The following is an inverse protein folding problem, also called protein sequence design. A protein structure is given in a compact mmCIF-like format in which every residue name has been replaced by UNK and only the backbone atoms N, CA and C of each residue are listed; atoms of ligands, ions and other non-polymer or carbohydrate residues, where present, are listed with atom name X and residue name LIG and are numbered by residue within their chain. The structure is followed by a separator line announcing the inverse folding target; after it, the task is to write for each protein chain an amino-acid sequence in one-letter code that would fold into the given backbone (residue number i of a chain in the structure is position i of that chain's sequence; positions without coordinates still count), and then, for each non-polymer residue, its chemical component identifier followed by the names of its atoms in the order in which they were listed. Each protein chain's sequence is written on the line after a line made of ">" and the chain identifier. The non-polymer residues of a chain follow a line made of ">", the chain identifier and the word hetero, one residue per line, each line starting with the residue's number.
data_IF_814137245251
#
_entry.id   IF_814137245251
#
_cell.length_a   1.000
_cell.length_b   1.000
_cell.length_c   1.000
_cell.angle_alpha   90.00
_cell.angle_beta   90.00
_cell.angle_gamma   90.00
#
_symmetry.space_group_name_H-M   'P 1'
#
loop_
_entity.id
_entity.type
_entity.pdbx_description
1 polymer ?
#
# COMPACT_ATOMS: atom_id res chain seq x y z
N UNK A 1 27.71 9.49 -2.95
CA UNK A 1 27.40 10.87 -2.53
C UNK A 1 26.49 10.82 -3.44
N UNK A 2 25.10 11.19 -3.88
CA UNK A 2 24.07 11.64 -4.43
C UNK A 2 23.10 11.94 -3.59
N UNK A 3 22.84 12.62 -2.55
CA UNK A 3 21.46 13.20 -2.22
C UNK A 3 20.81 13.92 -3.06
N UNK A 4 20.07 13.17 -4.19
CA UNK A 4 19.22 14.10 -5.01
C UNK A 4 18.59 15.03 -3.87
N UNK A 5 18.10 15.87 -3.90
CA UNK A 5 17.12 16.58 -3.01
C UNK A 5 15.97 16.40 -3.24
N UNK A 6 15.41 15.40 -2.52
CA UNK A 6 14.15 14.41 -3.20
C UNK A 6 13.20 15.49 -2.24
N UNK A 7 12.66 16.59 -2.86
CA UNK A 7 11.34 17.40 -2.05
C UNK A 7 10.50 16.32 -1.85
N UNK A 8 9.58 16.93 -0.81
CA UNK A 8 8.58 15.98 -0.21
C UNK A 8 7.34 17.08 -0.20
N UNK A 9 7.21 17.78 -1.33
CA UNK A 9 6.26 18.76 -1.50
C UNK A 9 4.86 18.45 -0.64
N UNK A 10 4.46 17.07 -0.89
CA UNK A 10 3.18 16.74 0.14
C UNK A 10 3.53 15.52 1.14
N UNK A 11 2.97 15.67 2.32
CA UNK A 11 3.03 15.01 3.31
C UNK A 11 1.43 14.43 4.30
N UNK A 12 1.00 13.12 3.90
CA UNK A 12 -0.66 13.80 4.96
C UNK A 12 -0.32 12.60 5.81
N UNK A 13 -0.57 13.01 7.24
CA UNK A 13 -1.19 12.23 8.13
C UNK A 13 -2.70 12.78 8.70
N UNK A 14 -3.24 11.29 9.04
CA UNK A 14 -4.73 11.34 9.51
C UNK A 14 -5.35 11.29 8.32
N UNK A 15 -7.04 11.65 8.32
CA UNK A 15 -7.94 11.86 7.48
C UNK A 15 -9.04 9.95 7.64
N UNK A 16 -8.06 9.36 8.54
CA UNK A 16 -9.10 8.20 8.41
C UNK A 16 -9.71 8.04 9.54
N UNK A 17 -9.57 9.14 10.47
CA UNK A 17 -10.82 8.95 11.44
C UNK A 17 -10.02 7.92 12.14
N UNK A 18 -9.50 7.54 12.83
CA UNK A 18 -8.82 6.44 13.21
C UNK A 18 -9.22 4.61 13.46
N UNK A 19 -10.05 5.23 12.07
CA UNK A 19 -10.60 3.93 11.74
C UNK A 19 -9.85 3.13 10.58
N UNK A 20 -9.39 1.82 10.79
CA UNK A 20 -8.67 0.75 9.20
C UNK A 20 -9.68 0.90 8.27
N UNK A 21 -8.96 0.93 7.12
CA UNK A 21 -9.95 0.13 6.19
C UNK A 21 -10.54 -0.77 6.00
N UNK A 22 -12.08 -1.18 5.20
CA UNK A 22 -13.06 -1.80 5.51
C UNK A 22 -13.46 -2.34 3.96
N UNK A 23 -13.23 -3.27 3.71
CA UNK A 23 -13.52 -3.74 1.96
C UNK A 23 -15.26 -3.29 1.64
N UNK A 24 -16.09 -3.64 2.11
CA UNK A 24 -17.39 -3.37 2.74
C UNK A 24 -17.74 -1.81 2.89
N UNK A 25 -17.03 -1.00 2.93
CA UNK A 25 -16.59 0.45 3.10
C UNK A 25 -16.27 0.79 1.83
N UNK A 26 -15.56 0.11 1.15
CA UNK A 26 -14.96 0.58 -0.31
C UNK A 26 -16.17 0.35 -1.18
N UNK A 27 -16.43 -1.10 -1.14
CA UNK A 27 -17.36 -1.55 -2.45
C UNK A 27 -18.79 -0.24 -1.97
N UNK A 28 -19.54 -0.44 -1.10
CA UNK A 28 -20.51 0.51 -0.57
C UNK A 28 -20.04 1.94 -1.61
N UNK A 29 -19.02 2.55 -1.13
CA UNK A 29 -18.67 4.09 -1.82
C UNK A 29 -18.65 3.85 -3.17
N UNK A 30 -17.95 2.82 -3.86
CA UNK A 30 -18.05 2.51 -5.50
C UNK A 30 -19.10 2.69 -5.80
N UNK A 31 -20.30 1.83 -5.19
CA UNK A 31 -21.86 1.72 -5.83
C UNK A 31 -22.16 2.79 -5.85
N UNK A 32 -22.26 3.45 -4.56
CA UNK A 32 -22.62 4.76 -4.58
C UNK A 32 -21.97 6.29 -5.79
N UNK A 33 -20.93 6.21 -5.74
CA UNK A 33 -20.00 7.17 -6.45
C UNK A 33 -20.69 6.86 -8.10
N UNK A 34 -21.10 5.93 -8.17
CA UNK A 34 -21.56 5.77 -9.79
C UNK A 34 -23.02 6.53 -10.09
N UNK A 35 -24.11 6.39 -9.34
CA UNK A 35 -25.38 7.49 -8.98
C UNK A 35 -25.19 9.07 -7.99
N UNK A 36 -24.17 9.07 -7.45
CA UNK A 36 -23.87 9.97 -6.72
C UNK A 36 -22.41 10.79 -6.69
N UNK A 37 -22.07 11.23 -7.43
CA UNK A 37 -20.70 11.67 -7.79
C UNK A 37 -20.38 13.03 -6.51
N UNK A 38 -21.27 13.71 -6.15
CA UNK A 38 -21.14 14.26 -4.68
C UNK A 38 -20.88 13.90 -3.68
N UNK A 39 -21.03 12.59 -3.43
CA UNK A 39 -21.84 11.72 -2.23
C UNK A 39 -20.84 12.55 -1.05
N UNK A 40 -19.68 12.56 -1.19
CA UNK A 40 -18.87 13.05 -0.53
C UNK A 40 -18.76 14.22 0.13
N UNK A 41 -19.26 15.47 -0.74
CA UNK A 41 -19.57 16.84 -0.43
C UNK A 41 -20.94 17.29 0.41
N UNK A 42 -21.74 15.95 0.76
CA UNK A 42 -22.92 16.03 0.83
C UNK A 42 -23.21 16.12 2.53
N UNK A 43 -24.25 17.09 3.01
CA UNK A 43 -23.70 16.43 4.95
C UNK A 43 -24.79 15.20 4.67
N UNK A 44 -25.55 15.01 4.08
CA UNK A 44 -26.25 13.30 4.70
C UNK A 44 -25.42 11.84 3.85
N UNK A 45 -24.13 12.54 3.34
CA UNK A 45 -23.26 11.40 3.07
C UNK A 45 -23.14 10.05 3.69
N UNK A 46 -23.15 10.14 5.32
CA UNK A 46 -23.29 9.33 6.00
C UNK A 46 -24.62 8.52 6.60
N UNK A 47 -25.48 9.10 6.06
CA UNK A 47 -26.81 8.38 6.14
C UNK A 47 -27.35 7.79 4.91
N UNK A 48 -26.62 7.67 3.59
CA UNK A 48 -26.34 7.16 2.58
C UNK A 48 -25.55 6.17 2.62
N UNK A 49 -24.17 6.16 3.15
CA UNK A 49 -23.49 5.08 3.35
C UNK A 49 -23.85 4.08 4.71
N UNK A 50 -24.86 4.45 5.57
CA UNK A 50 -25.53 4.00 6.41
C UNK A 50 -23.94 3.39 7.56
N UNK A 51 -23.42 4.58 7.85
CA UNK A 51 -22.14 4.99 8.65
C UNK A 51 -22.07 5.96 9.62
N UNK A 52 -21.47 6.08 10.47
CA UNK A 52 -21.53 7.19 11.34
C UNK A 52 -20.74 8.43 10.59
N UNK A 53 -20.86 9.92 11.08
CA UNK A 53 -20.09 11.11 10.29
C UNK A 53 -18.67 10.79 9.94
N UNK A 54 -17.83 10.45 11.49
CA UNK A 54 -16.42 10.10 10.81
C UNK A 54 -16.13 8.93 10.49
N UNK A 55 -16.82 8.01 10.17
CA UNK A 55 -16.41 6.82 8.99
C UNK A 55 -16.73 6.85 7.72
N UNK A 56 -17.56 8.13 7.43
CA UNK A 56 -17.93 8.45 5.87
C UNK A 56 -16.10 9.24 5.64
N UNK A 57 -15.74 10.00 6.22
CA UNK A 57 -14.67 10.83 6.59
C UNK A 57 -14.00 9.54 6.36
N UNK A 58 -13.55 8.79 6.63
CA UNK A 58 -12.27 7.74 6.51
C UNK A 58 -12.89 6.36 5.72
N UNK A 59 -13.65 6.60 4.78
CA UNK A 59 -14.28 5.81 3.51
C UNK A 59 -13.91 6.51 2.85
N UNK A 60 -13.71 7.78 2.74
CA UNK A 60 -13.39 8.82 1.74
C UNK A 60 -11.50 9.32 1.66
N UNK A 61 -10.91 9.10 2.59
CA UNK A 61 -9.57 8.85 2.74
C UNK A 61 -9.06 7.27 2.32
N UNK A 62 -9.64 5.93 2.68
CA UNK A 62 -9.24 4.92 2.38
C UNK A 62 -9.63 4.67 0.69
N UNK A 63 -10.82 4.89 0.17
CA UNK A 63 -10.34 5.15 -0.88
C UNK A 63 -9.89 5.49 -1.96
N UNK A 64 -9.26 7.07 -0.95
CA UNK A 64 -7.87 7.88 -2.15
C UNK A 64 -6.81 7.47 -1.84
N UNK A 65 -6.62 7.04 -0.65
CA UNK A 65 -5.13 6.09 -0.34
C UNK A 65 -4.95 4.75 -0.92
N UNK A 66 -6.01 3.90 -1.45
CA UNK A 66 -5.59 2.82 -2.02
C UNK A 66 -6.08 3.08 -3.48
N UNK A 67 -5.91 4.19 -4.05
CA UNK A 67 -6.29 4.91 -5.01
C UNK A 67 -7.43 3.75 -6.20
N UNK A 68 -8.65 3.76 -4.95
CA UNK A 68 -9.57 3.30 -6.02
C UNK A 68 -10.63 4.54 -6.32
N UNK A 69 -10.10 5.56 -5.78
CA UNK A 69 -11.15 6.89 -5.91
C UNK A 69 -10.11 8.28 -6.07
N UNK A 70 -10.82 9.20 -6.97
CA UNK A 70 -9.72 10.09 -7.55
C UNK A 70 -10.58 11.24 -7.28
N UNK A 71 -10.24 12.84 -7.25
CA UNK A 71 -10.91 13.71 -7.20
C UNK A 71 -10.97 14.84 -8.36
N UNK A 72 -11.72 14.68 -8.69
CA UNK A 72 -11.90 15.13 -10.19
C UNK A 72 -12.26 17.37 -9.81
N UNK A 73 -11.46 17.31 -10.79
CA UNK A 73 -12.09 19.11 -11.54
C UNK A 73 -13.02 19.94 -10.26
N UNK A 74 -14.38 19.14 -10.63
CA UNK A 74 -14.86 19.74 -9.91
C UNK A 74 -15.08 19.68 -8.27
N UNK A 75 -14.05 19.22 -7.39
CA UNK A 75 -13.50 18.80 -6.61
C UNK A 75 -14.40 17.31 -5.95
N UNK A 76 -15.65 16.75 -6.75
CA UNK A 76 -15.74 15.54 -6.30
C UNK A 76 -15.59 14.64 -6.46
N UNK A 77 -15.80 13.02 -6.19
CA UNK A 77 -14.91 12.18 -6.08
C UNK A 77 -15.68 11.37 -7.41
N UNK A 78 -14.60 10.37 -7.99
CA UNK A 78 -14.95 9.25 -8.69
C UNK A 78 -14.06 8.10 -8.77
N UNK A 79 -14.34 7.16 -9.11
CA UNK A 79 -13.72 5.72 -9.20
C UNK A 79 -12.51 5.96 -10.21
N UNK A 80 -11.47 5.50 -9.77
CA UNK A 80 -10.48 5.20 -10.95
C UNK A 80 -10.61 4.22 -11.56
N UNK A 81 -9.88 4.33 -12.78
CA UNK A 81 -9.67 2.94 -13.77
C UNK A 81 -9.54 1.91 -12.87
N UNK A 82 -8.45 2.04 -11.78
CA UNK A 82 -8.04 1.09 -11.14
C UNK A 82 -9.21 0.50 -10.33
N UNK A 83 -10.20 1.66 -9.74
CA UNK A 83 -11.16 0.92 -8.89
C UNK A 83 -12.47 0.58 -9.82
N UNK A 84 -12.60 1.38 -10.65
CA UNK A 84 -13.83 0.36 -11.57
C UNK A 84 -13.44 -1.29 -11.45
N UNK A 85 -12.18 -1.43 -12.47
CA UNK A 85 -11.97 -2.81 -12.75
C UNK A 85 -11.62 -3.62 -11.70
N UNK A 86 -11.61 -3.12 -10.20
CA UNK A 86 -11.45 -3.97 -9.09
C UNK A 86 -13.03 -4.15 -8.43
N UNK A 87 -13.59 -2.93 -8.31
CA UNK A 87 -14.94 -2.83 -7.34
C UNK A 87 -16.43 -3.25 -8.33
N UNK A 88 -16.32 -3.34 -9.82
CA UNK A 88 -17.66 -3.39 -10.46
C UNK A 88 -18.03 -4.34 -10.23
N UNK A 89 -19.21 -4.98 -10.27
CA UNK A 89 -20.16 -5.68 -10.15
C UNK A 89 -19.64 -7.19 -11.10
N UNK A 90 -18.85 -7.17 -12.10
CA UNK A 90 -17.97 -7.56 -12.86
C UNK A 90 -16.85 -7.85 -12.90
N UNK A 91 -15.93 -7.15 -11.88
CA UNK A 91 -14.44 -6.91 -11.56
C UNK A 91 -14.27 -7.83 -11.20
N UNK A 92 -12.64 -7.36 -10.74
CA UNK A 92 -11.91 -8.51 -10.67
C UNK A 92 -11.80 -8.87 -9.02
N UNK A 93 -12.37 -8.25 -8.08
CA UNK A 93 -12.45 -8.60 -6.91
C UNK A 93 -13.02 -7.56 -6.34
N UNK A 94 -14.37 -7.49 -6.32
CA UNK A 94 -15.33 -6.76 -5.92
C UNK A 94 -15.57 -6.10 -4.44
N UNK A 95 -15.29 -7.61 -4.10
CA UNK A 95 -15.34 -7.49 -2.74
C UNK A 95 -14.03 -7.65 -1.64
N UNK A 96 -13.15 -7.01 -2.40
CA UNK A 96 -11.43 -7.11 -1.35
C UNK A 96 -11.56 -8.55 -0.77
N UNK A 97 -11.56 -9.59 -1.15
CA UNK A 97 -11.27 -10.82 -0.67
C UNK A 97 -10.24 -11.81 -1.00
N UNK A 98 -9.39 -11.62 -2.06
CA UNK A 98 -8.95 -12.56 -2.77
C UNK A 98 -7.32 -11.77 -2.12
N UNK A 99 -6.40 -12.65 -2.58
CA UNK A 99 -5.09 -12.33 -2.10
C UNK A 99 -4.10 -11.45 -2.89
N UNK A 100 -4.52 -11.37 -4.04
CA UNK A 100 -4.49 -10.02 -5.35
C UNK A 100 -4.77 -8.84 -4.44
N UNK A 101 -6.19 -8.83 -4.34
CA UNK A 101 -6.82 -7.88 -3.63
C UNK A 101 -5.91 -7.39 -2.32
N UNK A 102 -6.06 -7.81 -1.62
CA UNK A 102 -5.45 -7.40 -0.13
C UNK A 102 -3.86 -7.00 -0.83
N UNK A 103 -2.77 -7.50 -1.51
CA UNK A 103 -1.05 -7.28 -1.99
C UNK A 103 -1.45 -5.87 -2.56
N UNK A 104 -2.48 -5.63 -3.38
CA UNK A 104 -2.66 -4.77 -4.18
C UNK A 104 -3.05 -3.54 -3.04
N UNK A 105 -4.19 -3.68 -2.32
CA UNK A 105 -4.32 -1.92 -1.14
C UNK A 105 -3.03 -1.99 -0.30
N UNK A 106 -1.99 -3.06 -0.33
CA UNK A 106 -1.10 -2.89 0.38
C UNK A 106 -0.15 -1.78 -0.41
N UNK A 107 0.30 -2.38 -1.41
CA UNK A 107 0.68 -2.04 -2.57
C UNK A 107 0.72 -0.45 -3.00
N UNK A 108 -0.36 -0.11 -2.84
CA UNK A 108 -1.17 1.12 -3.27
C UNK A 108 -0.91 2.05 -1.91
N UNK A 109 -0.82 1.55 -0.60
CA UNK A 109 -1.23 2.47 0.56
C UNK A 109 0.09 3.14 1.00
N UNK A 110 1.66 2.05 0.57
CA UNK A 110 2.91 1.79 1.11
C UNK A 110 3.70 2.93 -0.23
N UNK A 111 3.32 2.90 -1.23
CA UNK A 111 3.66 3.33 -2.59
C UNK A 111 3.88 4.72 -2.40
N UNK A 112 2.52 5.31 -2.21
CA UNK A 112 2.31 7.00 -2.16
C UNK A 112 2.59 7.52 -0.62
N UNK A 113 3.95 8.44 -0.61
CA UNK A 113 3.64 9.24 0.70
C UNK A 113 2.93 10.62 0.63
N UNK A 114 2.14 10.85 -0.43
CA UNK A 114 1.45 12.16 -0.35
C UNK A 114 0.03 11.91 0.37
N UNK A 115 -0.37 10.84 0.23
CA UNK A 115 -1.26 10.31 0.52
C UNK A 115 -1.44 9.28 2.06
N UNK A 116 -0.17 8.51 2.59
CA UNK A 116 -0.05 7.52 3.49
C UNK A 116 1.30 8.05 4.11
N UNK A 117 1.79 8.96 4.76
CA UNK A 117 3.46 9.32 4.89
C UNK A 117 3.76 7.63 5.83
N UNK A 118 3.20 7.62 6.95
CA UNK A 118 3.42 6.89 8.13
C UNK A 118 3.47 5.71 7.57
N UNK A 119 2.83 5.12 6.66
CA UNK A 119 3.02 3.64 5.40
C UNK A 119 3.86 3.70 4.85
N UNK A 120 3.99 4.85 4.03
CA UNK A 120 5.32 4.82 2.86
C UNK A 120 6.23 4.71 4.28
N UNK A 121 6.29 5.56 4.97
CA UNK A 121 7.51 5.92 6.02
C UNK A 121 8.26 4.41 6.72
N UNK A 122 7.30 3.98 7.29
CA UNK A 122 7.72 2.44 7.89
C UNK A 122 7.88 1.04 6.96
N UNK A 123 7.52 1.44 5.81
CA UNK A 123 7.91 0.23 5.02
C UNK A 123 8.77 0.39 4.40
N UNK A 124 9.13 1.82 3.66
CA UNK A 124 10.02 2.02 2.43
C UNK A 124 11.19 2.54 3.75
N UNK A 125 11.09 3.46 4.28
CA UNK A 125 12.29 4.43 5.17
C UNK A 125 13.07 4.25 5.99
N UNK A 126 12.14 2.94 7.37
CA UNK A 126 12.45 2.73 8.74
C UNK A 126 13.53 1.68 8.17
N UNK A 127 14.75 2.21 9.25
CA UNK A 127 16.01 1.23 8.61
C UNK A 127 15.79 -0.08 9.26
N UNK A 128 15.35 -0.22 10.78
CA UNK A 128 14.98 -1.62 11.23
C UNK A 128 13.77 -2.33 11.45
N UNK A 129 13.77 -3.51 11.42
CA UNK A 129 12.41 -3.87 11.12
C UNK A 129 11.67 -4.20 12.64
N UNK A 130 12.26 -3.60 14.10
CA UNK A 130 11.14 -3.77 15.20
C UNK A 130 11.35 -1.95 15.50
N UNK A 131 10.02 -2.30 16.05
CA UNK A 131 9.70 -0.27 16.70
C UNK A 131 8.57 -0.42 17.56
N UNK A 132 8.65 0.91 18.36
CA UNK A 132 7.39 1.07 19.02
C UNK A 132 6.91 2.22 18.50
N UNK A 133 5.94 2.44 19.01
CA UNK A 133 5.14 3.94 18.71
C UNK A 133 5.24 5.05 19.05
N UNK A 134 6.22 5.08 19.90
CA UNK A 134 7.10 6.17 20.49
C UNK A 134 8.32 6.48 19.64
N UNK A 135 9.44 5.16 19.33
CA UNK A 135 10.34 5.06 18.55
C UNK A 135 9.89 6.02 17.07
N UNK A 136 9.13 5.25 16.49
CA UNK A 136 8.57 5.25 15.12
C UNK A 136 7.99 6.99 15.29
N UNK A 137 7.41 7.45 16.15
CA UNK A 137 7.16 8.87 15.89
C UNK A 137 8.13 9.35 16.06
N UNK A 138 9.36 9.12 16.94
CA UNK A 138 10.80 10.26 17.23
C UNK A 138 11.45 10.31 15.23
N UNK A 139 11.30 8.87 15.13
CA UNK A 139 12.15 8.13 13.95
C UNK A 139 11.13 9.33 12.55
N UNK A 140 10.13 9.58 12.60
CA UNK A 140 9.30 10.24 11.71
C UNK A 140 9.55 11.62 11.93
N UNK A 141 9.92 12.28 12.93
CA UNK A 141 9.62 13.67 13.41
C UNK A 141 11.65 13.96 12.97
N UNK A 142 11.87 13.03 13.44
CA UNK A 142 13.43 13.23 13.10
C UNK A 142 13.38 13.71 11.35
N UNK A 143 12.88 12.43 10.20
CA UNK A 143 13.05 12.45 9.34
C UNK A 143 12.37 13.99 8.97
N UNK A 144 11.31 14.24 9.50
CA UNK A 144 10.69 15.46 8.90
C UNK A 144 11.27 16.26 8.78
N UNK A 145 11.90 16.76 10.11
CA UNK A 145 13.23 17.86 10.40
C UNK A 145 14.18 18.12 9.58
N UNK A 146 14.25 17.08 8.69
CA UNK A 146 15.98 17.21 8.18
C UNK A 146 15.43 17.43 6.72
N UNK A 147 14.00 17.42 6.36
CA UNK A 147 13.19 17.42 4.65
C UNK A 147 11.98 18.34 4.59
N UNK A 148 11.70 18.87 5.66
CA UNK A 148 10.11 19.31 5.64
C UNK A 148 9.72 20.27 6.67
N UNK A 149 9.53 21.22 6.20
CA UNK A 149 8.89 22.33 7.09
C UNK A 149 7.56 22.19 8.08
N UNK A 150 6.92 21.53 7.45
CA UNK A 150 5.86 20.87 8.23
C UNK A 150 5.35 19.62 9.40
N UNK A 151 5.62 19.94 10.29
CA UNK A 151 5.65 19.27 11.58
C UNK A 151 3.81 18.78 12.28
N UNK A 152 3.28 17.31 12.02
CA UNK A 152 1.95 17.30 12.26
C UNK A 152 2.55 17.45 13.96
N UNK A 153 0.89 17.29 14.73
CA UNK A 153 0.88 17.28 16.04
C UNK A 153 1.02 16.31 16.44
N UNK A 154 1.62 15.98 18.01
CA UNK A 154 2.11 14.66 18.77
C UNK A 154 0.73 13.84 18.51
N UNK A 155 -0.10 14.30 18.70
CA UNK A 155 -1.29 13.32 18.80
C UNK A 155 -1.97 13.06 17.35
N UNK A 156 -1.48 13.72 16.40
CA UNK A 156 -1.85 13.24 15.07
C UNK A 156 -1.33 11.79 14.84
N UNK A 157 -0.33 12.42 14.92
CA UNK A 157 0.97 11.44 14.13
C UNK A 157 1.04 9.56 15.18
N UNK A 158 0.87 10.30 16.72
CA UNK A 158 0.34 8.49 17.35
C UNK A 158 -0.82 8.41 16.99
N UNK A 159 -1.88 8.95 16.43
CA UNK A 159 -3.13 8.14 16.25
C UNK A 159 -2.87 7.31 14.63
N UNK A 160 -2.24 7.92 14.03
CA UNK A 160 -1.65 7.92 12.90
C UNK A 160 -0.92 6.42 12.57
N UNK A 161 0.29 6.57 13.25
CA UNK A 161 0.66 5.13 13.57
C UNK A 161 0.08 3.94 14.58
N UNK A 162 -0.96 4.13 15.21
CA UNK A 162 -1.30 3.29 15.74
C UNK A 162 -2.73 2.84 15.02
N UNK A 163 -3.08 3.57 13.75
CA UNK A 163 -4.06 3.24 12.98
C UNK A 163 -3.61 2.06 11.74
N UNK A 164 -2.25 2.78 11.51
CA UNK A 164 -1.30 1.82 10.65
C UNK A 164 -0.88 0.51 11.51
N UNK A 165 -0.87 0.00 12.65
CA UNK A 165 -0.76 -1.27 13.13
C UNK A 165 -1.57 -1.77 13.35
N UNK A 166 -2.90 -1.38 13.46
CA UNK A 166 -3.97 -2.07 13.51
C UNK A 166 -4.35 -2.23 12.44
N UNK A 167 -4.09 -1.70 11.64
CA UNK A 167 -3.98 -2.77 9.72
C UNK A 167 -3.81 -3.69 9.67
N UNK A 168 -2.74 -4.12 10.40
CA UNK A 168 -1.65 -4.88 9.83
C UNK A 168 -1.64 -6.18 11.52
N UNK A 169 -1.54 -5.71 12.62
CA UNK A 169 -1.42 -6.37 13.66
C UNK A 169 -2.54 -6.80 14.58
N UNK A 170 -3.35 -8.14 14.34
CA UNK A 170 -4.43 -8.82 14.94
C UNK A 170 -4.45 -8.37 16.18
N UNK A 171 -5.10 -7.62 17.42
CA UNK A 171 -4.94 -7.80 18.64
C UNK A 171 -5.72 -9.05 19.50
N UNK A 172 -5.05 -9.56 20.36
CA UNK A 172 -6.02 -10.52 20.88
C UNK A 172 -7.35 -9.97 21.67
N UNK A 173 -8.39 -10.72 21.51
CA UNK A 173 -9.43 -10.41 22.11
C UNK A 173 -9.65 -10.49 23.44
N UNK A 174 -9.01 -10.28 23.90
CA UNK A 174 -8.76 -9.79 25.85
C UNK A 174 -8.64 -8.73 25.94
N UNK A 175 -8.24 -7.50 25.17
CA UNK A 175 -7.82 -6.13 25.32
C UNK A 175 -8.94 -5.45 24.65
N UNK A 176 -10.01 -5.95 24.52
CA UNK A 176 -11.28 -5.24 24.26
C UNK A 176 -11.80 -3.88 24.57
N UNK A 177 -11.12 -2.58 23.51
CA UNK A 177 -11.68 -1.66 23.40
C UNK A 177 -11.97 -1.30 21.98
N UNK A 178 -11.75 -2.04 20.54
CA UNK A 178 -12.18 -2.26 19.82
C UNK A 178 -13.28 -3.15 19.25
N UNK A 179 -14.38 -2.34 18.21
CA UNK A 179 -15.47 -3.11 18.16
C UNK A 179 -14.78 -4.04 16.91
N UNK A 180 -15.36 -5.39 16.84
CA UNK A 180 -15.43 -6.53 16.56
C UNK A 180 -15.34 -6.40 15.17
N UNK A 181 -16.45 -5.72 14.51
CA UNK A 181 -16.71 -5.61 12.87
C UNK A 181 -15.00 -4.80 12.34
N UNK A 182 -14.56 -4.30 13.36
CA UNK A 182 -12.97 -3.42 12.55
C UNK A 182 -11.79 -4.29 12.26
N UNK A 183 -12.18 -5.26 12.94
CA UNK A 183 -10.78 -6.68 13.20
C UNK A 183 -11.29 -7.49 12.34
N UNK A 184 -12.71 -7.76 12.09
CA UNK A 184 -13.22 -9.03 10.89
C UNK A 184 -13.32 -8.37 9.70
N UNK A 185 -13.15 -7.15 8.94
CA UNK A 185 -13.26 -6.87 7.51
C UNK A 185 -11.96 -6.21 6.77
N UNK A 186 -10.88 -6.07 7.96
CA UNK A 186 -9.64 -4.96 7.72
C UNK A 186 -8.79 -6.08 6.67
N UNK A 187 -8.85 -5.97 5.46
CA UNK A 187 -8.18 -6.84 4.31
C UNK A 187 -6.49 -6.76 4.46
N UNK A 188 -6.20 -6.08 4.98
CA UNK A 188 -4.69 -6.25 5.21
C UNK A 188 -4.16 -6.42 6.91
N UNK A 189 -4.88 -7.11 7.31
CA UNK A 189 -4.83 -7.90 8.77
C UNK A 189 -4.07 -9.44 8.67
N UNK A 190 -4.63 -10.07 7.38
CA UNK A 190 -4.11 -11.38 6.93
C UNK A 190 -2.83 -10.96 6.04
N UNK A 191 -1.97 -9.61 5.80
CA UNK A 191 -0.87 -10.24 5.13
C UNK A 191 0.47 -10.52 6.45
N UNK A 192 0.03 -10.42 7.32
CA UNK A 192 1.06 -10.27 8.67
C UNK A 192 2.59 -10.01 8.09
N UNK A 193 2.57 -8.82 7.90
CA UNK A 193 3.78 -7.86 7.72
C UNK A 193 4.11 -7.33 9.18
N UNK A 194 3.43 -7.18 9.93
CA UNK A 194 3.33 -6.41 11.52
C UNK A 194 3.31 -7.19 12.15
N UNK A 195 4.04 -7.64 13.46
CA UNK A 195 3.89 -8.58 14.22
C UNK A 195 3.89 -7.89 15.33
N UNK A 196 3.51 -8.58 16.64
CA UNK A 196 3.43 -7.49 17.72
C UNK A 196 4.73 -8.83 18.57
N UNK A 197 5.30 -7.92 19.36
CA UNK A 197 6.54 -8.91 20.27
C UNK A 197 5.67 -8.89 21.52
N UNK A 198 6.36 -9.98 21.90
CA UNK A 198 5.36 -10.69 23.54
C UNK A 198 5.81 -9.52 24.92
N UNK A 199 7.10 -9.37 24.61
CA UNK A 199 7.38 -8.90 26.05
C UNK A 199 7.77 -6.98 26.16
N UNK A 200 8.00 -6.57 24.81
CA UNK A 200 8.06 -5.01 24.55
C UNK A 200 6.86 -4.75 23.86
N UNK A 201 6.25 -3.76 24.45
CA UNK A 201 4.87 -2.95 23.81
C UNK A 201 5.65 -2.47 22.48
N UNK A 202 6.16 -3.40 21.80
CA UNK A 202 6.85 -3.11 20.18
C UNK A 202 6.33 -4.01 19.42
N UNK A 203 6.72 -3.86 17.77
CA UNK A 203 6.14 -4.44 16.74
C UNK A 203 7.15 -4.89 15.84
N UNK A 204 7.27 -5.78 14.95
CA UNK A 204 8.19 -5.79 13.88
C UNK A 204 7.53 -6.11 13.09
N UNK A 205 8.67 -5.43 11.71
CA UNK A 205 8.15 -6.14 9.91
C UNK A 205 8.69 -7.16 10.03
N UNK A 206 7.84 -8.19 9.86
CA UNK A 206 7.88 -9.66 9.38
C UNK A 206 8.39 -9.63 8.15
N UNK A 207 9.61 -10.09 7.54
CA UNK A 207 9.87 -10.50 6.37
C UNK A 207 9.93 -12.44 6.00
N UNK A 208 9.69 -12.46 5.08
CA UNK A 208 9.39 -14.19 4.80
C UNK A 208 8.93 -14.36 2.82
N UNK A 209 8.78 -15.60 2.64
CA UNK A 209 8.45 -16.33 1.57
C UNK A 209 7.35 -15.48 0.55
N UNK A 210 6.07 -15.49 1.72
CA UNK A 210 4.98 -14.44 0.84
C UNK A 210 4.43 -15.34 -0.48
N UNK A 211 3.95 -16.59 0.16
CA UNK A 211 3.51 -17.46 -1.43
C UNK A 211 2.83 -17.13 -2.04
N UNK A 212 1.57 -16.48 -1.46
CA UNK A 212 0.13 -15.86 -1.80
C UNK A 212 0.45 -14.41 -2.48
N UNK A 213 1.18 -14.19 -2.25
CA UNK A 213 1.63 -12.61 -3.38
C UNK A 213 2.05 -12.85 -4.72
N UNK A 214 1.20 -12.48 -5.58
CA UNK A 214 0.99 -12.50 -7.06
C UNK A 214 2.65 -12.20 -7.46
N UNK A 215 3.14 -12.84 -8.60
CA UNK A 215 4.30 -12.25 -9.19
C UNK A 215 4.39 -11.23 -9.74
N UNK A 216 3.46 -11.11 -10.48
CA UNK A 216 2.78 -9.63 -11.51
C UNK A 216 3.06 -8.27 -10.65
N UNK A 217 2.47 -8.51 -9.38
CA UNK A 217 2.69 -7.24 -8.23
C UNK A 217 3.83 -7.24 -7.76
N UNK A 218 5.06 -8.04 -7.81
CA UNK A 218 6.53 -7.90 -7.59
C UNK A 218 7.09 -7.34 -8.90
N UNK A 219 6.55 -7.44 -10.30
CA UNK A 219 6.63 -6.83 -11.36
C UNK A 219 6.11 -5.55 -11.33
N UNK A 220 5.63 -5.16 -11.13
CA UNK A 220 5.01 -3.87 -10.85
C UNK A 220 5.48 -3.20 -10.10
N UNK A 221 6.21 -3.39 -8.97
CA UNK A 221 6.72 -3.13 -7.62
C UNK A 221 8.27 -2.21 -8.57
N UNK A 222 8.87 -3.77 -9.03
CA UNK A 222 10.49 -3.40 -9.52
C UNK A 222 10.05 -2.06 -10.77
N UNK A 223 9.11 -2.08 -11.68
CA UNK A 223 8.96 -1.26 -12.49
C UNK A 223 8.96 0.23 -12.55
N UNK A 224 7.70 0.02 -11.33
CA UNK A 224 7.21 1.49 -10.70
C UNK A 224 8.79 2.23 -9.57
N UNK A 225 9.74 1.63 -9.12
CA UNK A 225 10.59 1.80 -8.86
C UNK A 225 11.67 2.58 -10.10
N UNK A 226 11.64 1.44 -11.02
CA UNK A 226 12.74 1.46 -12.28
C UNK A 226 12.40 3.16 -12.66
N UNK A 227 11.60 3.65 -12.75
CA UNK A 227 10.28 4.40 -13.37
C UNK A 227 10.61 5.60 -12.76
N UNK A 228 10.63 5.61 -11.04
CA UNK A 228 10.92 6.75 -10.23
C UNK A 228 12.31 7.00 -10.36
N UNK A 229 13.02 6.27 -10.20
CA UNK A 229 14.58 6.56 -10.08
C UNK A 229 14.88 7.01 -11.85
N UNK A 230 14.24 6.83 -12.96
CA UNK A 230 14.50 7.07 -14.37
C UNK A 230 15.62 6.44 -14.56
N UNK A 231 16.18 4.71 -13.97
CA UNK A 231 17.24 3.56 -14.24
C UNK A 231 16.39 2.80 -14.63
N UNK A 232 16.42 2.28 -16.41
CA UNK A 232 16.47 1.14 -16.65
C UNK A 232 17.13 0.05 -16.15
N UNK A 233 18.04 -0.03 -15.26
CA UNK A 233 18.71 -1.07 -14.46
C UNK A 233 18.94 -0.93 -12.88
N UNK A 234 18.17 -1.77 -12.43
CA UNK A 234 18.29 -1.58 -10.95
C UNK A 234 18.99 -3.03 -11.00
N UNK A 235 20.25 -2.92 -9.73
CA UNK A 235 20.69 -4.10 -8.94
C UNK A 235 19.78 -4.49 -7.91
N UNK A 236 20.02 -5.48 -7.40
CA UNK A 236 19.68 -6.70 -6.72
C UNK A 236 19.33 -6.12 -5.20
N UNK A 237 20.53 -5.59 -4.96
CA UNK A 237 20.41 -4.34 -3.56
C UNK A 237 19.36 -3.46 -3.89
N UNK A 238 18.93 -2.34 -4.66
CA UNK A 238 17.88 -1.58 -5.44
C UNK A 238 16.58 -2.16 -4.52
N UNK A 239 16.60 -3.37 -5.43
CA UNK A 239 15.00 -3.76 -5.20
C UNK A 239 14.72 -4.83 -3.73
N UNK A 240 15.81 -5.08 -3.32
CA UNK A 240 16.15 -5.77 -2.08
C UNK A 240 15.80 -4.78 -0.72
N UNK A 241 16.60 -3.54 -1.06
CA UNK A 241 16.49 -2.77 0.20
C UNK A 241 16.38 -1.17 -0.30
N UNK A 242 16.52 -0.84 -1.30
CA UNK A 242 16.20 0.29 -2.16
C UNK A 242 14.43 1.13 -1.54
N UNK A 243 14.30 2.23 -1.78
CA UNK A 243 12.98 3.05 -1.27
C UNK A 243 12.15 2.68 -2.51
N UNK A 244 10.90 2.30 -2.16
CA UNK A 244 9.69 1.61 -2.91
C UNK A 244 10.52 0.45 -3.79
N UNK A 245 11.01 -0.47 -2.91
CA UNK A 245 11.69 -1.90 -3.83
C UNK A 245 10.52 -2.61 -3.25
N UNK A 246 10.37 -3.63 -4.24
CA UNK A 246 9.52 -4.64 -3.82
C UNK A 246 10.13 -5.25 -2.57
N UNK A 247 11.44 -5.71 -2.68
CA UNK A 247 11.84 -6.67 -0.64
C UNK A 247 11.59 -6.10 0.33
N UNK A 248 11.30 -4.36 0.12
CA UNK A 248 10.48 -3.28 1.24
C UNK A 248 9.53 -3.60 1.48
N UNK A 249 8.77 -3.49 0.07
CA UNK A 249 7.20 -3.15 0.03
C UNK A 249 6.46 -4.58 0.80
N UNK A 250 6.76 -5.40 -0.26
CA UNK A 250 6.18 -6.21 -0.10
C UNK A 250 7.04 -7.04 1.49
N UNK A 251 8.08 -7.11 1.67
CA UNK A 251 8.64 -7.47 3.17
C UNK A 251 9.65 -9.16 2.37
N UNK A 252 9.89 -9.20 1.48
CA UNK A 252 10.56 -10.72 1.25
C UNK A 252 11.92 -10.12 1.67
N UNK A 253 12.21 -12.32 2.31
CA UNK A 253 13.81 -12.11 2.08
C UNK A 253 14.55 -12.50 0.67
N UNK A 254 15.61 -12.51 1.22
CA UNK A 254 16.41 -12.41 -0.79
C UNK A 254 16.19 -13.88 -1.23
N UNK A 255 16.49 -14.79 -0.84
CA UNK A 255 16.07 -15.86 -1.29
C UNK A 255 14.73 -16.18 -2.11
N UNK A 256 13.62 -15.11 -1.80
CA UNK A 256 11.96 -15.27 -2.00
C UNK A 256 12.00 -13.90 -3.12
N UNK A 257 12.61 -12.75 -3.15
CA UNK A 257 13.09 -12.40 -4.19
C UNK A 257 13.58 -12.06 -5.39
N UNK A 258 14.56 -13.16 -5.02
CA UNK A 258 15.24 -13.77 -5.89
C UNK A 258 14.85 -14.73 -6.80
N UNK A 259 14.12 -15.49 -6.52
CA UNK A 259 13.37 -16.27 -7.21
C UNK A 259 12.02 -15.43 -7.59
N UNK A 260 11.24 -14.40 -7.45
CA UNK A 260 10.41 -14.07 -8.23
C UNK A 260 11.08 -13.13 -8.69
N UNK A 261 12.14 -12.74 -8.86
CA UNK A 261 12.93 -11.76 -9.93
C UNK A 261 13.50 -13.08 -11.44
N UNK A 262 13.65 -14.23 -11.15
CA UNK A 262 13.74 -15.21 -11.91
C UNK A 262 12.70 -14.88 -13.34
N UNK A 263 11.44 -15.28 -12.71
CA UNK A 263 10.66 -15.36 -13.08
C UNK A 263 10.11 -13.57 -13.85
N UNK A 264 10.60 -12.78 -13.73
CA UNK A 264 10.16 -11.37 -14.61
C UNK A 264 9.74 -11.48 -15.54
N UNK A 265 10.56 -11.93 -16.27
CA UNK A 265 11.24 -12.13 -18.12
C UNK A 265 9.66 -12.56 -18.76
N UNK A 266 9.16 -14.03 -18.01
CA UNK A 266 7.95 -14.33 -18.37
C UNK A 266 6.58 -13.77 -17.99
N UNK A 267 6.94 -13.12 -16.58
CA UNK A 267 5.56 -12.02 -16.25
C UNK A 267 5.31 -11.04 -17.16
N UNK A 268 6.45 -10.57 -17.67
CA UNK A 268 6.40 -9.23 -18.05
C UNK A 268 6.77 -9.81 -19.98
N UNK A 269 6.32 -10.74 -20.32
CA UNK A 269 6.20 -11.22 -21.42
C UNK A 269 7.87 -10.48 -22.43
N UNK A 270 8.82 -10.63 -21.79
CA UNK A 270 10.31 -10.16 -21.83
C UNK A 270 10.26 -8.92 -22.15
N UNK A 271 9.58 -7.55 -21.40
CA UNK A 271 9.89 -6.20 -21.15
C UNK A 271 11.03 -6.19 -20.34
N UNK A 272 10.96 -7.22 -19.17
CA UNK A 272 12.14 -6.87 -18.35
C UNK A 272 12.99 -8.57 -18.10
N UNK A 273 14.32 -8.27 -17.84
CA UNK A 273 14.96 -9.70 -17.58
C UNK A 273 16.23 -9.60 -16.35
N UNK A 274 16.03 -10.32 -15.69
CA UNK A 274 16.96 -10.27 -14.59
C UNK A 274 18.40 -11.03 -15.09
N UNK A 275 19.48 -10.75 -14.86
CA UNK A 275 21.02 -11.07 -14.79
C UNK A 275 21.58 -11.41 -13.77
N UNK A 276 22.06 -12.82 -14.17
CA UNK A 276 23.34 -12.26 -13.10
C UNK A 276 24.37 -13.33 -13.59
N UNK A 277 25.46 -12.32 -13.96
CA UNK A 277 26.77 -12.09 -14.60
C UNK A 277 27.95 -11.69 -13.88
N UNK A 278 28.91 -12.20 -13.87
CA UNK A 278 30.14 -12.07 -13.38
C UNK A 278 30.20 -11.41 -12.09
N UNK A 279 28.72 -12.18 -11.39
CA UNK A 279 28.77 -11.65 -9.70
C UNK A 279 27.41 -10.27 -9.64
N UNK A 280 27.23 -9.07 -10.75
CA UNK A 280 26.77 -8.65 -10.89
C UNK A 280 24.97 -8.99 -11.07
N UNK A 281 24.12 -8.51 -10.02
CA UNK A 281 22.78 -9.57 -9.80
C UNK A 281 22.09 -8.24 -10.56
N UNK A 282 21.25 -8.08 -11.73
CA UNK A 282 20.33 -6.81 -11.84
C UNK A 282 19.34 -7.47 -12.97
N UNK A 283 17.73 -6.56 -12.75
CA UNK A 283 16.75 -6.66 -13.76
C UNK A 283 17.09 -5.53 -14.68
N UNK A 284 16.76 -5.26 -16.00
CA UNK A 284 17.02 -4.81 -16.94
C UNK A 284 15.76 -4.53 -17.68
N UNK A 285 15.22 -3.12 -17.83
CA UNK A 285 14.04 -3.05 -18.48
C UNK A 285 14.41 -2.75 -19.89
N UNK A 286 13.95 -3.01 -20.98
CA UNK A 286 14.00 -2.84 -21.96
C UNK A 286 13.10 -1.64 -22.40
N UNK A 287 12.29 -1.11 -22.32
CA UNK A 287 11.93 0.39 -21.70
C UNK A 287 10.37 0.63 -20.96
N UNK A 288 10.95 1.69 -19.97
CA UNK A 288 10.24 2.53 -19.40
C UNK A 288 9.32 2.99 -19.69
N UNK A 289 9.52 3.88 -20.73
CA UNK A 289 7.87 4.25 -21.32
C UNK A 289 6.87 3.52 -21.47
N UNK A 290 6.62 2.21 -21.52
CA UNK A 290 5.47 1.51 -21.50
C UNK A 290 4.42 1.87 -20.64
N UNK A 291 3.45 3.09 -21.29
CA UNK A 291 2.52 3.36 -19.91
C UNK A 291 1.46 2.26 -19.40
N UNK A 292 1.18 1.37 -20.07
CA UNK A 292 0.39 0.33 -19.99
C UNK A 292 0.65 -0.75 -19.20
N UNK A 293 1.99 -1.20 -19.20
CA UNK A 293 2.48 -2.26 -18.56
C UNK A 293 2.10 -2.62 -17.24
N UNK A 294 2.20 -1.24 -16.50
CA UNK A 294 1.40 -0.95 -14.76
C UNK A 294 -0.04 -1.74 -14.42
N UNK A 295 -0.57 -0.97 -15.27
CA UNK A 295 -2.20 -1.66 -15.46
C UNK A 295 -2.06 -3.47 -16.05
N UNK A 296 -1.62 -3.69 -16.85
CA UNK A 296 -1.39 -5.24 -17.33
C UNK A 296 -1.25 -5.98 -16.42
N UNK A 297 -0.12 -5.65 -15.84
CA UNK A 297 0.28 -6.76 -14.53
C UNK A 297 -0.46 -6.65 -13.61
N UNK A 298 -0.81 -5.15 -13.11
CA UNK A 298 -2.43 -5.85 -12.31
C UNK A 298 -3.34 -6.52 -12.72
N UNK A 299 -3.65 -6.30 -13.96
CA UNK A 299 -4.54 -6.80 -14.28
C UNK A 299 -4.09 -8.59 -14.36
N UNK A 300 -2.80 -9.22 -14.83
CA UNK A 300 -2.50 -10.50 -14.53
C UNK A 300 -2.49 -11.02 -13.42
N UNK A 301 -2.21 -9.83 -12.37
CA UNK A 301 -2.34 -10.95 -10.96
C UNK A 301 -3.59 -11.40 -10.39
N UNK A 302 -4.77 -10.70 -11.09
CA UNK A 302 -6.42 -11.14 -10.75
C UNK A 302 -6.05 -11.98 -12.09
N UNK A 303 -6.03 -12.57 -12.97
CA UNK A 303 -6.24 -13.85 -14.29
C UNK A 303 -5.81 -15.00 -13.58
N UNK A 304 -4.66 -15.08 -12.52
CA UNK A 304 -3.78 -16.01 -11.99
C UNK A 304 -4.65 -16.72 -10.60
N UNK A 305 -5.60 -15.69 -10.36
CA UNK A 305 -6.31 -16.20 -9.26
C UNK A 305 -7.66 -17.20 -9.59
N UNK A 306 -8.24 -16.86 -10.66
CA UNK A 306 -8.99 -17.81 -11.00
C UNK A 306 -8.61 -19.28 -11.56
N UNK A 307 -7.44 -19.45 -11.75
CA UNK A 307 -7.18 -20.76 -12.28
C UNK A 307 -6.61 -21.34 -11.07
N UNK A 308 -6.80 -21.27 -10.13
CA UNK A 308 -6.85 -22.34 -8.90
C UNK A 308 -8.40 -22.49 -8.07
N UNK A 309 -9.54 -21.81 -8.63
CA UNK A 309 -10.79 -21.78 -8.03
C UNK A 309 -11.28 -23.11 -9.43
#
# INVERSE_FOLDING_TARGET
>A
MSSSSQDWPNITFSGHETFTPRSNWLKKAFDLLQDIPDLFRRDDAFILLGVGKNMAQSIRFWGRATDLFERTETGDMRATELGAALLADNGWDPFLVTAAGRWLLHYQIVSNHDRAFTWYYTFNLLKRGDFTVKSLHSNIIDFINQKINKIPSENTLNRDIECMVRCYVRTPARSRAQPLEEVLHCPLLDLNLIQALPEQSGYRLASGARPDLPNALVALAAFRQARWHQRATLSFNDLAYGERSPGRIFRLDEDSLLSRLFLLEEVTGGIASYSDSGGIRQVIWRDLSQSQLAFKLIESAFASENTYA
#
